data_IF_109098750557
#
_entry.id   IF_109098750557
#
_cell.length_a   1.000
_cell.length_b   1.000
_cell.length_c   1.000
_cell.angle_alpha   90.00
_cell.angle_beta   90.00
_cell.angle_gamma   90.00
#
_symmetry.space_group_name_H-M   'P 1'
#
loop_
_entity.id
_entity.type
_entity.pdbx_description
1 polymer ?
#
# COMPACT_ATOMS: atom_id res chain seq x y z
N UNK A 1 50.56 14.62 25.16
CA UNK A 1 49.88 15.31 24.42
C UNK A 1 48.60 14.58 23.27
N UNK A 2 49.10 14.47 22.35
CA UNK A 2 48.60 14.08 20.81
C UNK A 2 47.63 12.69 21.39
N UNK A 3 48.05 11.90 22.04
CA UNK A 3 47.56 10.52 22.54
C UNK A 3 46.89 11.18 23.16
N UNK A 4 46.33 11.73 24.21
CA UNK A 4 45.44 12.12 24.80
C UNK A 4 44.16 13.21 23.74
N UNK A 5 44.25 13.86 23.26
CA UNK A 5 43.43 14.50 22.04
C UNK A 5 42.64 13.46 21.54
N UNK A 6 43.73 13.08 20.67
CA UNK A 6 43.14 11.64 20.09
C UNK A 6 42.16 10.73 20.49
N UNK A 7 42.18 10.45 22.05
CA UNK A 7 41.30 9.56 22.34
C UNK A 7 39.78 10.52 23.07
N UNK A 8 39.70 11.40 23.61
CA UNK A 8 38.67 12.35 24.01
C UNK A 8 37.64 12.88 22.50
N UNK A 9 38.94 13.08 21.04
CA UNK A 9 38.25 12.82 19.96
C UNK A 9 37.05 11.02 19.94
N UNK A 10 37.59 10.46 19.54
CA UNK A 10 37.09 9.05 19.85
C UNK A 10 36.24 8.91 20.43
N UNK A 11 36.46 8.74 21.92
CA UNK A 11 35.03 9.18 22.60
C UNK A 11 33.94 9.85 22.56
N UNK A 12 34.23 11.44 21.86
CA UNK A 12 33.10 12.12 21.87
C UNK A 12 32.55 11.86 20.11
N UNK A 13 33.08 11.64 19.41
CA UNK A 13 32.72 10.90 18.02
C UNK A 13 31.59 9.45 18.44
N UNK A 14 32.77 8.64 19.25
CA UNK A 14 31.22 7.56 19.70
C UNK A 14 30.13 7.92 20.27
N UNK A 15 30.11 8.76 21.83
CA UNK A 15 29.35 9.55 21.76
C UNK A 15 28.09 10.25 21.06
N UNK A 16 28.69 10.98 19.73
CA UNK A 16 27.96 11.56 19.07
C UNK A 16 27.31 10.46 17.59
N UNK A 17 28.07 9.36 17.61
CA UNK A 17 27.32 8.25 17.00
C UNK A 17 26.29 7.65 17.70
N UNK A 18 26.32 7.31 19.28
CA UNK A 18 25.30 6.59 19.69
C UNK A 18 23.84 7.50 20.22
N UNK A 19 24.23 9.16 20.67
CA UNK A 19 23.09 9.61 20.13
C UNK A 19 22.39 10.28 19.24
N UNK A 20 23.06 9.59 18.07
CA UNK A 20 22.53 9.90 16.58
C UNK A 20 21.29 8.64 16.41
N UNK A 21 22.44 7.06 16.93
CA UNK A 21 21.26 6.36 16.53
C UNK A 21 19.91 5.83 17.69
N UNK A 22 20.03 6.64 19.32
CA UNK A 22 18.93 6.36 19.97
C UNK A 22 17.55 7.08 19.65
N UNK A 23 17.56 8.05 18.78
CA UNK A 23 16.50 8.44 18.00
C UNK A 23 15.87 7.52 17.26
N UNK A 24 16.70 6.88 16.12
CA UNK A 24 16.24 5.80 15.38
C UNK A 24 15.50 4.57 15.60
N UNK A 25 16.43 4.31 17.02
CA UNK A 25 15.61 2.82 17.59
C UNK A 25 14.46 3.23 18.51
N UNK A 26 14.29 4.23 19.18
CA UNK A 26 12.80 4.57 19.69
C UNK A 26 11.89 4.85 18.74
N UNK A 27 12.04 5.63 17.83
CA UNK A 27 11.23 5.72 16.43
C UNK A 27 10.58 4.72 16.29
N UNK A 28 11.42 3.53 16.05
CA UNK A 28 11.20 1.99 15.22
C UNK A 28 10.22 1.19 16.01
N UNK A 29 10.46 1.08 17.41
CA UNK A 29 10.06 0.51 18.37
C UNK A 29 8.49 1.13 18.53
N UNK A 30 8.55 2.19 18.64
CA UNK A 30 7.15 3.25 18.15
C UNK A 30 5.72 3.11 17.42
N UNK A 31 6.92 2.79 16.06
CA UNK A 31 6.11 2.77 15.07
C UNK A 31 5.23 0.67 14.78
N UNK A 32 6.28 0.18 15.19
CA UNK A 32 5.83 -1.59 16.00
C UNK A 32 4.77 -1.42 16.68
N UNK A 33 4.85 -0.60 17.40
CA UNK A 33 3.82 -1.04 19.00
C UNK A 33 2.45 -0.53 18.16
N UNK A 34 2.16 0.62 17.34
CA UNK A 34 1.23 1.28 16.71
C UNK A 34 0.53 0.26 15.85
N UNK A 35 1.39 -0.08 14.58
CA UNK A 35 0.58 -1.35 14.04
C UNK A 35 0.32 -2.92 15.02
N UNK A 36 0.91 -2.72 16.06
CA UNK A 36 0.41 -3.89 17.20
C UNK A 36 -0.94 -3.59 17.33
N UNK A 37 -1.35 -2.63 17.79
CA UNK A 37 -2.18 -2.09 19.06
C UNK A 37 -3.89 -2.71 18.12
N UNK A 38 -3.96 -2.48 17.07
CA UNK A 38 -5.04 -3.39 16.63
C UNK A 38 -4.85 -4.94 16.64
N UNK A 39 -4.87 -5.80 17.90
CA UNK A 39 -4.74 -6.91 17.77
C UNK A 39 -6.00 -7.71 17.85
N UNK A 40 -6.09 -9.17 16.57
CA UNK A 40 -7.03 -9.53 16.93
C UNK A 40 -6.86 -10.77 18.06
N UNK A 41 -6.02 -10.32 18.57
CA UNK A 41 -6.27 -11.41 20.03
C UNK A 41 -6.76 -10.71 21.08
N UNK A 42 -6.89 -9.77 21.33
CA UNK A 42 -7.51 -8.57 21.79
C UNK A 42 -9.31 -7.79 21.28
N UNK A 43 -9.66 -8.83 20.10
CA UNK A 43 -10.96 -8.01 19.49
C UNK A 43 -11.87 -8.66 20.21
N UNK A 44 -12.87 -7.65 20.50
CA UNK A 44 -14.02 -7.74 21.32
C UNK A 44 -14.89 -8.88 20.25
N UNK A 45 -15.34 -9.29 18.96
CA UNK A 45 -15.18 -10.14 18.49
C UNK A 45 -14.50 -11.17 17.57
N UNK A 46 -13.86 -11.84 18.87
CA UNK A 46 -13.04 -12.62 18.30
C UNK A 46 -13.09 -14.17 18.49
N UNK A 47 -14.23 -14.32 19.29
CA UNK A 47 -15.01 -15.54 19.83
C UNK A 47 -15.82 -15.58 18.41
N UNK A 48 -16.87 -15.21 18.16
CA UNK A 48 -17.61 -15.08 17.00
C UNK A 48 -17.01 -15.53 15.93
N UNK A 49 -15.63 -14.63 15.63
CA UNK A 49 -15.11 -14.37 14.51
C UNK A 49 -14.16 -16.39 14.43
N UNK A 50 -13.45 -16.87 15.06
CA UNK A 50 -12.89 -18.05 15.42
C UNK A 50 -14.18 -19.09 14.95
N UNK A 51 -15.80 -18.82 15.64
CA UNK A 51 -16.29 -19.93 15.54
C UNK A 51 -17.03 -19.95 14.07
N UNK A 52 -17.20 -18.80 13.44
CA UNK A 52 -17.69 -18.45 12.06
C UNK A 52 -16.68 -19.44 11.21
N UNK A 53 -14.86 -18.99 11.22
CA UNK A 53 -14.08 -19.79 10.57
C UNK A 53 -14.12 -21.49 10.42
N UNK A 54 -14.54 -21.76 12.08
CA UNK A 54 -14.49 -23.45 12.13
C UNK A 54 -15.97 -24.00 11.35
N UNK A 55 -16.61 -23.38 11.33
CA UNK A 55 -18.05 -23.44 10.95
C UNK A 55 -17.76 -23.74 9.35
N UNK A 56 -17.13 -22.82 8.64
CA UNK A 56 -16.81 -22.25 7.23
C UNK A 56 -16.10 -22.80 7.09
N UNK A 57 -14.85 -23.56 7.52
CA UNK A 57 -13.99 -24.05 7.15
C UNK A 57 -13.45 -23.31 5.77
N UNK A 58 -13.02 -22.64 5.77
CA UNK A 58 -12.38 -21.71 4.66
C UNK A 58 -11.16 -22.23 4.49
N UNK A 59 -9.97 -22.59 4.78
CA UNK A 59 -8.48 -23.37 4.38
C UNK A 59 -9.37 -25.01 3.62
N UNK A 60 -10.42 -25.48 4.23
CA UNK A 60 -10.78 -26.75 3.19
C UNK A 60 -11.42 -26.24 1.82
N UNK A 61 -12.39 -24.91 1.85
CA UNK A 61 -12.71 -24.11 0.54
C UNK A 61 -11.85 -23.93 -0.28
N UNK A 62 -10.20 -22.90 0.42
CA UNK A 62 -8.98 -22.73 -0.67
C UNK A 62 -8.65 -23.75 -1.44
N UNK A 63 -8.15 -24.95 -0.74
CA UNK A 63 -7.78 -26.14 -1.28
C UNK A 63 -9.01 -26.81 -2.19
N UNK A 64 -10.13 -26.98 -2.01
CA UNK A 64 -10.67 -27.11 -3.19
C UNK A 64 -11.25 -26.22 -4.64
N UNK A 65 -10.92 -24.80 -4.64
CA UNK A 65 -11.23 -24.49 -5.12
C UNK A 65 -9.87 -23.77 -5.78
N UNK A 66 -8.70 -24.04 -5.41
CA UNK A 66 -7.20 -23.49 -6.06
C UNK A 66 -7.13 -23.34 -7.48
N UNK A 67 -7.34 -23.94 -8.24
CA UNK A 67 -7.70 -24.04 -9.51
C UNK A 67 -8.33 -22.65 -10.27
N UNK A 68 -9.63 -22.03 -9.33
CA UNK A 68 -10.00 -21.28 -9.52
C UNK A 68 -9.91 -19.86 -9.55
N UNK A 69 -9.21 -19.59 -8.01
CA UNK A 69 -8.30 -19.09 -7.45
C UNK A 69 -6.74 -18.69 -8.00
N UNK A 70 -6.41 -19.37 -9.12
CA UNK A 70 -5.44 -19.26 -9.96
C UNK A 70 -3.92 -18.98 -9.14
N UNK A 71 -4.03 -19.07 -7.85
CA UNK A 71 -2.68 -18.87 -7.60
C UNK A 71 -1.65 -20.08 -7.30
N UNK A 72 -0.44 -19.34 -8.01
CA UNK A 72 0.78 -20.72 -7.90
C UNK A 72 1.30 -20.74 -6.65
N UNK A 73 1.32 -19.76 -5.46
CA UNK A 73 1.93 -20.58 -4.55
C UNK A 73 0.52 -21.38 -3.63
N UNK A 74 -0.19 -21.46 -3.98
CA UNK A 74 -1.53 -22.29 -4.05
C UNK A 74 -1.60 -23.77 -4.63
N UNK A 75 -1.51 -23.61 -6.08
CA UNK A 75 -1.36 -24.58 -6.77
C UNK A 75 -0.93 -26.46 -6.10
N UNK A 76 0.77 -26.54 -5.57
CA UNK A 76 1.30 -27.84 -5.27
C UNK A 76 0.18 -28.49 -3.39
N UNK A 77 -0.67 -27.51 -3.06
CA UNK A 77 -1.36 -27.61 -1.95
C UNK A 77 -2.92 -28.09 -2.01
N UNK A 78 -2.46 -29.64 -1.63
CA UNK A 78 -3.51 -30.76 -2.08
C UNK A 78 -4.33 -31.21 -0.75
N UNK A 79 -3.81 -30.41 1.07
CA UNK A 79 -4.46 -30.91 1.93
C UNK A 79 -4.87 -29.42 2.87
N UNK A 80 -5.90 -29.11 3.52
CA UNK A 80 -6.09 -27.74 4.18
C UNK A 80 -5.47 -27.43 4.87
N UNK A 81 -4.85 -29.31 5.73
CA UNK A 81 -3.53 -28.67 7.03
C UNK A 81 -2.51 -28.22 6.86
N UNK A 82 -2.05 -28.56 5.85
CA UNK A 82 -0.56 -27.86 5.17
C UNK A 82 -0.91 -26.46 5.26
N UNK A 83 -2.15 -25.83 5.17
CA UNK A 83 -2.44 -24.54 5.62
C UNK A 83 -2.49 -24.05 7.17
N UNK A 84 -1.94 -22.60 7.11
CA UNK A 84 -1.85 -22.10 8.25
C UNK A 84 -2.54 -20.30 8.71
N UNK A 85 -3.13 -20.18 9.47
CA UNK A 85 -3.24 -18.56 9.01
C UNK A 85 -2.36 -17.99 9.46
N UNK A 86 -1.90 -16.63 8.70
CA UNK A 86 -1.03 -15.58 9.09
C UNK A 86 -1.72 -14.49 10.42
N UNK A 87 -0.86 -13.18 10.68
CA UNK A 87 -2.18 -12.64 11.48
C UNK A 87 -3.05 -11.97 11.06
N UNK A 88 -4.33 -11.94 11.15
CA UNK A 88 -5.06 -11.12 10.64
C UNK A 88 -5.09 -9.54 10.76
N UNK A 89 -5.52 -8.87 9.75
CA UNK A 89 -5.10 -7.58 9.57
C UNK A 89 -6.75 -6.77 9.65
N UNK A 90 -6.56 -6.07 10.14
CA UNK A 90 -8.23 -5.05 9.73
C UNK A 90 -8.24 -4.42 9.16
N UNK A 91 -9.17 -4.62 7.97
CA UNK A 91 -9.21 -3.65 6.86
C UNK A 91 -10.68 -3.14 6.91
N UNK A 92 -10.79 -1.75 6.98
CA UNK A 92 -11.94 -0.72 6.59
C UNK A 92 -12.59 -0.80 5.35
N UNK A 93 -14.18 -0.82 5.17
CA UNK A 93 -14.75 -0.99 3.88
C UNK A 93 -15.34 0.40 4.06
N UNK A 94 -14.57 1.26 3.24
CA UNK A 94 -15.03 2.95 2.98
C UNK A 94 -16.93 3.08 2.40
N UNK A 95 -17.55 3.63 3.39
CA UNK A 95 -18.92 3.85 2.72
C UNK A 95 -18.53 5.49 2.06
N UNK A 96 -19.78 5.90 1.95
CA UNK A 96 -20.42 7.35 1.09
C UNK A 96 -19.29 8.66 1.24
N UNK A 97 -19.29 9.08 3.08
CA UNK A 97 -18.28 9.78 3.36
C UNK A 97 -16.65 9.50 2.88
N UNK A 98 -16.54 8.72 3.13
CA UNK A 98 -14.79 7.95 2.48
C UNK A 98 -14.79 8.32 1.71
N UNK A 99 -15.17 7.90 0.83
CA UNK A 99 -15.54 8.97 -0.97
C UNK A 99 -15.59 9.99 -1.49
N UNK A 100 -16.51 10.39 -0.46
CA UNK A 100 -16.55 11.83 -0.90
C UNK A 100 -15.15 12.49 -0.63
N UNK A 101 -14.66 12.58 0.60
CA UNK A 101 -13.50 12.87 1.41
C UNK A 101 -12.26 12.65 0.21
N UNK A 102 -12.24 11.35 -0.36
CA UNK A 102 -11.09 11.34 -1.22
C UNK A 102 -11.04 11.90 -2.82
N UNK A 103 -12.55 12.36 -3.28
CA UNK A 103 -12.81 13.66 -4.30
C UNK A 103 -12.08 14.78 -3.75
N UNK A 104 -12.97 15.30 -2.45
CA UNK A 104 -12.33 16.72 -1.87
C UNK A 104 -11.51 17.27 -1.44
N UNK A 105 -10.66 16.01 -1.52
CA UNK A 105 -9.42 16.03 -0.22
C UNK A 105 -9.30 16.66 1.25
N UNK A 106 -10.29 15.85 1.75
CA UNK A 106 -10.82 16.04 3.22
C UNK A 106 -9.80 14.98 4.02
N UNK A 107 -9.69 14.99 5.78
CA UNK A 107 -8.83 14.00 6.26
C UNK A 107 -9.74 12.83 6.49
N UNK A 108 -9.09 11.57 5.88
CA UNK A 108 -9.91 10.30 6.04
C UNK A 108 -9.62 9.42 7.92
N UNK A 109 -8.47 9.77 8.23
CA UNK A 109 -8.41 8.54 9.17
C UNK A 109 -9.83 8.57 9.93
N UNK A 110 -9.91 9.50 10.39
CA UNK A 110 -11.55 9.73 11.11
C UNK A 110 -12.71 8.91 10.87
N UNK A 111 -13.19 9.40 9.60
CA UNK A 111 -13.97 8.81 9.16
C UNK A 111 -13.47 7.16 8.78
N UNK A 112 -12.81 6.53 8.61
CA UNK A 112 -12.31 5.37 8.55
C UNK A 112 -12.52 4.41 9.42
N UNK A 113 -12.24 4.84 10.80
CA UNK A 113 -12.75 4.73 12.39
C UNK A 113 -14.18 4.60 12.39
N UNK A 114 -15.27 4.94 11.55
CA UNK A 114 -16.19 4.69 11.92
C UNK A 114 -16.94 3.80 10.48
N UNK A 115 -16.28 3.50 9.78
CA UNK A 115 -16.86 2.50 8.84
C UNK A 115 -16.84 1.06 9.22
N UNK A 116 -17.46 0.48 8.87
CA UNK A 116 -17.45 -1.25 8.49
C UNK A 116 -16.32 -1.46 8.30
N UNK A 117 -16.07 -2.78 9.01
CA UNK A 117 -14.74 -3.58 9.07
C UNK A 117 -14.81 -4.98 8.50
N UNK A 118 -13.86 -5.39 8.03
CA UNK A 118 -13.49 -6.84 7.87
C UNK A 118 -12.33 -7.03 8.49
N UNK A 119 -11.87 -8.55 9.22
CA UNK A 119 -10.68 -8.81 9.55
C UNK A 119 -10.24 -9.62 8.18
N UNK A 120 -9.61 -9.15 7.91
CA UNK A 120 -8.47 -10.09 6.84
C UNK A 120 -7.66 -11.22 7.19
N UNK A 121 -7.51 -12.18 6.95
CA UNK A 121 -6.85 -13.36 7.50
C UNK A 121 -5.86 -14.35 6.31
N UNK A 122 -4.78 -13.57 6.17
CA UNK A 122 -3.33 -13.98 5.54
C UNK A 122 -3.87 -16.11 5.27
N UNK A 123 -3.00 -16.59 4.66
CA UNK A 123 -3.37 -18.07 4.13
C UNK A 123 -1.42 -18.25 4.22
N UNK A 124 -0.73 -19.12 5.05
CA UNK A 124 0.53 -19.30 4.52
C UNK A 124 0.85 -21.26 4.65
N UNK A 125 1.38 -21.43 3.88
CA UNK A 125 1.58 -22.65 3.28
C UNK A 125 2.84 -23.25 4.13
N UNK A 126 2.14 -24.20 5.30
CA UNK A 126 3.26 -24.45 5.87
C UNK A 126 4.70 -24.63 5.52
N UNK A 127 4.74 -25.84 3.92
CA UNK A 127 5.72 -26.28 3.75
C UNK A 127 6.79 -25.37 3.40
N UNK A 128 6.33 -24.21 2.77
CA UNK A 128 7.24 -23.37 1.77
C UNK A 128 7.34 -22.19 2.88
N UNK A 129 6.51 -21.90 3.58
CA UNK A 129 6.77 -20.48 4.34
C UNK A 129 5.82 -19.60 3.99
N UNK A 130 5.11 -19.42 2.72
CA UNK A 130 4.96 -18.52 1.65
C UNK A 130 3.52 -18.24 1.95
N UNK A 131 2.88 -16.76 1.66
CA UNK A 131 1.23 -17.03 1.67
C UNK A 131 0.85 -17.09 0.69
N UNK A 132 -0.56 -17.74 0.49
CA UNK A 132 -0.71 -18.22 -0.46
C UNK A 132 -2.43 -17.53 -0.93
N UNK A 133 -2.87 -16.54 -0.22
CA UNK A 133 -3.87 -16.14 -0.44
C UNK A 133 -4.48 -15.50 0.97
N UNK A 134 -5.62 -14.79 0.94
CA UNK A 134 -6.06 -14.68 2.06
C UNK A 134 -7.80 -14.97 1.98
N UNK A 135 -8.58 -14.50 3.10
CA UNK A 135 -10.11 -14.60 3.34
C UNK A 135 -10.83 -13.66 3.99
N UNK A 136 -11.66 -13.11 4.01
CA UNK A 136 -12.47 -11.98 5.18
C UNK A 136 -13.42 -12.95 5.79
N UNK A 137 -14.00 -12.18 6.87
CA UNK A 137 -15.15 -12.51 7.59
C UNK A 137 -15.24 -10.93 8.12
N UNK A 138 -16.36 -10.83 7.93
CA UNK A 138 -17.14 -9.48 8.08
C UNK A 138 -18.17 -9.46 8.96
N UNK A 139 -19.03 -8.36 9.11
CA UNK A 139 -20.65 -8.54 9.86
C UNK A 139 -21.32 -8.53 8.74
N UNK A 140 -22.58 -9.47 8.36
CA UNK A 140 -23.44 -9.66 7.53
C UNK A 140 -24.60 -9.50 8.31
N UNK A 141 -25.59 -8.86 8.48
CA UNK A 141 -26.48 -8.91 8.83
C UNK A 141 -26.52 -8.91 10.03
N UNK A 142 -25.28 -8.47 11.54
CA UNK A 142 -25.33 -8.46 12.65
C UNK A 142 -24.43 -9.82 13.12
N UNK A 143 -24.51 -10.59 12.17
CA UNK A 143 -23.43 -11.51 12.12
C UNK A 143 -22.13 -11.62 11.80
N UNK A 144 -21.14 -12.33 12.05
CA UNK A 144 -19.54 -12.40 11.94
C UNK A 144 -19.92 -13.32 10.83
N UNK A 145 -19.50 -13.27 9.48
CA UNK A 145 -19.84 -14.21 8.57
C UNK A 145 -18.54 -14.22 7.02
N UNK A 146 -18.51 -15.05 6.57
CA UNK A 146 -17.06 -15.37 5.56
C UNK A 146 -17.61 -14.62 4.52
N UNK A 147 -17.22 -13.73 4.51
CA UNK A 147 -17.77 -12.95 2.84
C UNK A 147 -16.59 -13.00 1.60
N UNK A 148 -15.30 -13.36 2.07
CA UNK A 148 -14.20 -13.39 0.35
C UNK A 148 -13.21 -14.57 0.52
N UNK A 149 -13.13 -15.19 -0.43
CA UNK A 149 -11.95 -16.50 -0.91
C UNK A 149 -10.86 -16.11 -1.42
N UNK A 150 -9.67 -16.10 -1.21
CA UNK A 150 -8.75 -15.83 -1.83
C UNK A 150 -7.80 -14.56 -1.89
N UNK A 151 -8.83 -13.39 -1.76
CA UNK A 151 -8.33 -11.96 -1.10
C UNK A 151 -7.46 -11.26 -2.43
N UNK A 152 -7.72 -10.21 -2.33
CA UNK A 152 -6.93 -9.64 -3.86
C UNK A 152 -5.48 -8.67 -3.54
N UNK A 153 -4.70 -9.68 -2.66
CA UNK A 153 -3.52 -8.80 -2.29
C UNK A 153 -2.73 -10.22 -2.94
N UNK A 154 -1.17 -10.12 -3.68
CA UNK A 154 -0.46 -10.33 -3.46
C UNK A 154 0.04 -10.91 -2.35
N UNK A 155 1.03 -12.58 -2.46
CA UNK A 155 2.00 -13.21 -1.35
C UNK A 155 2.46 -12.03 -0.93
N UNK A 156 3.41 -11.02 -1.56
CA UNK A 156 4.44 -10.54 -0.69
C UNK A 156 3.68 -9.12 0.11
N UNK A 157 2.43 -8.47 -0.70
CA UNK A 157 1.58 -7.74 0.35
C UNK A 157 1.30 -8.47 1.58
N UNK A 158 0.77 -9.46 1.82
CA UNK A 158 0.29 -9.84 2.76
C UNK A 158 1.53 -10.14 3.53
N UNK A 159 2.58 -10.57 3.23
CA UNK A 159 3.94 -11.06 4.01
C UNK A 159 3.97 -10.04 4.46
N UNK A 160 3.70 -8.36 4.06
CA UNK A 160 4.26 -7.30 4.31
C UNK A 160 3.43 -6.97 5.53
N UNK A 161 2.12 -6.90 5.01
CA UNK A 161 0.77 -6.48 6.00
C UNK A 161 1.03 -7.21 6.90
N UNK A 162 0.95 -8.61 7.23
CA UNK A 162 1.21 -9.45 8.66
C UNK A 162 2.25 -9.27 9.33
N UNK A 163 3.29 -8.49 9.11
CA UNK A 163 4.25 -8.34 10.10
C UNK A 163 4.36 -7.05 10.55
N UNK A 164 4.24 -6.36 11.79
CA UNK A 164 4.39 -5.14 12.28
C UNK A 164 5.68 -4.75 12.40
N UNK A 165 6.44 -5.28 12.11
CA UNK A 165 8.64 -5.25 12.02
C UNK A 165 8.94 -5.08 10.17
N UNK A 166 7.77 -5.69 9.90
CA UNK A 166 8.26 -5.55 8.62
C UNK A 166 7.71 -4.28 7.85
N UNK A 167 6.44 -4.12 8.76
CA UNK A 167 5.97 -2.54 8.06
C UNK A 167 6.63 -1.46 8.98
N UNK A 168 7.01 -1.90 9.74
CA UNK A 168 7.84 -0.69 10.62
C UNK A 168 9.47 -0.27 9.79
N UNK A 169 9.99 -1.71 9.05
CA UNK A 169 11.11 -1.28 8.52
C UNK A 169 10.37 -0.77 6.84
N UNK A 170 9.65 -1.21 6.08
CA UNK A 170 9.52 -0.46 4.95
C UNK A 170 8.57 0.88 5.55
N UNK A 171 8.21 1.57 6.28
CA UNK A 171 8.20 2.70 6.54
C UNK A 171 9.46 3.87 6.82
N UNK A 172 10.08 3.05 7.78
CA UNK A 172 11.87 3.71 8.52
C UNK A 172 12.62 3.56 7.16
N UNK A 173 12.30 2.72 5.98
CA UNK A 173 13.26 2.64 4.18
C UNK A 173 12.54 4.46 3.29
N UNK A 174 11.18 4.32 3.91
CA UNK A 174 10.52 5.52 3.16
C UNK A 174 11.12 6.88 3.66
N UNK A 175 11.39 6.82 5.10
CA UNK A 175 12.21 8.46 6.08
C UNK A 175 11.07 8.18 6.39
N UNK A 176 9.99 7.38 7.24
CA UNK A 176 8.81 7.60 8.27
C UNK A 176 9.22 6.79 9.32
N UNK A 177 10.11 7.41 10.31
CA UNK A 177 10.44 6.96 11.75
C UNK A 177 9.04 7.20 12.50
N UNK A 178 8.20 8.50 12.60
CA UNK A 178 7.55 8.42 13.87
C UNK A 178 5.74 8.25 12.64
N UNK A 179 4.74 7.42 13.48
CA UNK A 179 3.63 7.77 13.37
C UNK A 179 2.71 8.24 14.00
N UNK A 180 1.34 8.86 13.95
CA UNK A 180 0.36 8.91 15.12
C UNK A 180 -0.76 7.67 15.10
N UNK A 181 -1.05 7.30 13.69
CA UNK A 181 -2.01 6.37 13.40
C UNK A 181 -1.97 5.81 12.09
N UNK A 182 -2.81 4.89 11.77
CA UNK A 182 -2.78 3.54 10.79
C UNK A 182 -4.25 3.05 10.49
N UNK A 183 -4.44 2.99 9.21
CA UNK A 183 -5.95 2.17 8.80
C UNK A 183 -5.67 1.68 7.48
N UNK A 184 -5.34 0.33 6.99
CA UNK A 184 -6.13 -0.54 5.92
C UNK A 184 -7.33 -0.40 5.29
N UNK A 185 -7.43 0.07 4.64
CA UNK A 185 -9.07 0.21 4.20
C UNK A 185 -8.67 -0.23 2.44
N UNK A 186 -10.15 -0.88 1.76
CA UNK A 186 -10.11 -1.37 0.78
C UNK A 186 -11.17 -0.15 0.06
N UNK A 187 -10.60 0.10 -1.46
CA UNK A 187 -11.46 0.78 -2.41
C UNK A 187 -11.53 -0.18 -3.75
N UNK A 188 -12.72 -0.76 -3.54
CA UNK A 188 -13.05 -1.82 -4.99
C UNK A 188 -13.00 -1.31 -6.37
N UNK A 189 -13.45 -0.12 -6.58
CA UNK A 189 -13.50 0.23 -7.67
C UNK A 189 -12.38 0.47 -8.29
N UNK A 190 -11.37 0.76 -7.43
CA UNK A 190 -10.12 1.37 -7.69
C UNK A 190 -9.01 -0.19 -7.59
N UNK A 191 -9.46 -1.06 -7.44
CA UNK A 191 -8.84 -2.56 -7.27
C UNK A 191 -7.38 -1.99 -6.10
N UNK A 192 -7.74 -1.31 -5.05
CA UNK A 192 -6.54 -0.88 -4.32
C UNK A 192 -6.80 -1.06 -2.99
N UNK A 193 -6.21 -1.61 -2.12
CA UNK A 193 -5.99 -1.70 -0.97
C UNK A 193 -5.35 -0.70 -0.14
N UNK A 194 -5.23 0.50 0.76
CA UNK A 194 -4.38 1.43 0.46
C UNK A 194 -4.04 1.28 2.61
N UNK A 195 -2.84 1.40 3.08
CA UNK A 195 -2.35 1.89 4.14
C UNK A 195 -2.31 3.39 3.87
N UNK A 196 -3.60 3.88 5.08
CA UNK A 196 -2.95 5.29 5.37
C UNK A 196 -2.16 5.31 7.24
N UNK A 197 -1.21 6.37 6.73
CA UNK A 197 -0.44 6.32 8.31
C UNK A 197 -0.91 8.26 8.49
N UNK A 198 -0.73 8.50 9.82
CA UNK A 198 -0.41 9.44 9.76
C UNK A 198 0.59 10.34 10.41
N UNK A 199 1.32 11.07 9.96
CA UNK A 199 2.47 11.87 10.82
C UNK A 199 2.64 13.66 11.04
N UNK A 200 2.80 13.33 11.76
CA UNK A 200 2.86 15.00 12.48
C UNK A 200 1.76 15.61 12.01
N UNK A 201 0.53 15.42 12.00
CA UNK A 201 -0.93 15.54 11.65
C UNK A 201 -1.43 15.38 10.28
N UNK A 202 -0.30 15.21 9.26
CA UNK A 202 -0.56 15.00 7.77
C UNK A 202 -0.87 13.21 7.30
N UNK A 203 -1.67 12.90 6.81
CA UNK A 203 -2.10 11.76 5.89
C UNK A 203 -1.38 11.46 4.86
N UNK A 204 -0.50 10.14 4.97
CA UNK A 204 0.25 10.00 3.70
C UNK A 204 -0.68 8.28 3.63
N UNK A 205 -0.44 8.01 2.11
CA UNK A 205 -1.00 6.91 2.06
C UNK A 205 -0.23 5.96 0.83
N UNK A 206 -0.39 4.65 1.16
CA UNK A 206 0.40 3.44 0.54
C UNK A 206 -0.46 2.60 0.06
N UNK A 207 -0.80 2.59 -1.76
CA UNK A 207 -1.35 1.70 -2.64
C UNK A 207 -1.10 0.47 -2.37
N UNK A 208 -2.03 -0.61 -2.37
CA UNK A 208 -1.34 -2.14 -2.72
C UNK A 208 -2.24 -2.00 -3.89
N UNK A 209 -1.72 -2.33 -5.19
CA UNK A 209 -2.84 -2.64 -5.87
C UNK A 209 -3.01 -3.99 -6.15
N UNK A 210 -4.11 -4.51 -6.68
CA UNK A 210 -4.53 -5.57 -6.50
C UNK A 210 -4.24 -6.55 -7.75
N UNK A 211 -3.96 -7.70 -7.31
CA UNK A 211 -3.42 -8.87 -8.98
C UNK A 211 -1.98 -8.34 -8.96
N UNK A 212 -0.98 -8.79 -9.85
CA UNK A 212 0.12 -8.46 -9.92
C UNK A 212 0.59 -7.25 -11.04
N UNK A 213 0.13 -6.03 -10.67
CA UNK A 213 -0.03 -4.76 -11.12
C UNK A 213 1.08 -3.79 -10.78
N UNK A 214 2.18 -3.38 -10.85
CA UNK A 214 2.98 -2.18 -10.26
C UNK A 214 2.32 -1.19 -10.44
N UNK A 215 1.68 -0.69 -11.03
CA UNK A 215 0.89 0.78 -10.51
C UNK A 215 -0.66 0.81 -11.73
N UNK A 216 -1.52 1.25 -11.05
CA UNK A 216 -2.74 1.69 -11.37
C UNK A 216 -3.21 3.30 -11.23
N UNK A 217 -3.50 3.87 -12.29
CA UNK A 217 -3.98 5.55 -11.95
C UNK A 217 -2.82 6.27 -11.93
N UNK A 218 -1.84 5.74 -11.85
CA UNK A 218 -0.71 7.14 -11.72
C UNK A 218 -0.08 6.80 -10.57
N UNK A 219 -0.61 6.13 -9.59
CA UNK A 219 -0.10 5.30 -8.55
C UNK A 219 0.67 3.84 -8.57
N UNK A 220 2.01 3.73 -7.66
CA UNK A 220 2.76 2.40 -7.49
C UNK A 220 2.14 2.08 -6.66
N UNK A 221 2.09 0.59 -6.81
CA UNK A 221 2.08 -0.11 -5.39
C UNK A 221 3.16 -0.16 -4.84
N UNK A 222 2.80 -0.37 -3.37
CA UNK A 222 3.76 -0.27 -2.21
C UNK A 222 4.94 1.45 -2.44
N UNK A 223 4.65 2.41 -2.72
CA UNK A 223 4.82 3.80 -3.07
C UNK A 223 4.24 4.49 -1.92
N UNK A 224 5.14 5.58 -1.07
CA UNK A 224 4.14 6.69 0.08
C UNK A 224 4.09 7.95 -0.78
N UNK A 225 2.33 8.24 -0.43
CA UNK A 225 1.81 9.38 -1.21
C UNK A 225 1.65 10.42 -0.35
N UNK A 226 1.66 11.49 -0.36
CA UNK A 226 0.50 12.22 0.41
C UNK A 226 -0.60 11.92 -0.35
N UNK A 227 -1.68 12.46 0.79
CA UNK A 227 -3.25 12.37 0.31
C UNK A 227 -3.51 13.35 -1.00
N UNK A 228 -2.63 14.13 -0.88
CA UNK A 228 -3.02 15.56 -1.72
C UNK A 228 -2.55 14.85 -2.95
N UNK A 229 -1.77 13.90 -3.42
CA UNK A 229 -1.46 13.65 -4.29
C UNK A 229 -2.19 12.37 -4.95
N UNK A 230 -2.77 11.56 -3.60
CA UNK A 230 -3.57 10.58 -4.23
C UNK A 230 -4.89 11.19 -4.06
N UNK A 231 -5.39 12.04 -4.09
CA UNK A 231 -6.59 12.88 -3.96
C UNK A 231 -6.59 13.12 -5.97
N UNK A 232 -5.72 14.10 -6.27
CA UNK A 232 -5.56 14.79 -7.44
C UNK A 232 -5.38 13.75 -8.48
N UNK A 233 -4.86 12.04 -8.24
CA UNK A 233 -4.77 11.45 -9.04
C UNK A 233 -6.04 10.00 -9.23
N UNK A 234 -6.30 10.48 -7.97
CA UNK A 234 -7.79 8.72 -8.23
C UNK A 234 -9.16 9.59 -7.89
N UNK A 235 -9.41 10.85 -7.69
CA UNK A 235 -10.68 11.70 -7.53
C UNK A 235 -11.31 11.78 -8.59
N UNK A 236 -10.84 12.40 -9.87
CA UNK A 236 -11.58 12.50 -10.60
C UNK A 236 -11.73 10.66 -11.48
N UNK A 237 -11.20 9.58 -11.04
CA UNK A 237 -11.63 8.54 -11.37
C UNK A 237 -12.69 8.05 -11.06
N UNK A 238 -12.72 8.15 -9.43
CA UNK A 238 -13.76 7.75 -8.54
C UNK A 238 -15.03 8.67 -9.22
N UNK A 239 -14.56 9.84 -9.43
CA UNK A 239 -16.33 10.90 -9.83
C UNK A 239 -17.05 10.12 -11.33
N UNK A 240 -15.71 9.89 -12.30
CA UNK A 240 -16.44 9.15 -13.64
C UNK A 240 -17.17 7.38 -13.15
N UNK A 241 -16.73 7.10 -12.49
CA UNK A 241 -17.09 5.73 -11.36
C UNK A 241 -18.40 5.92 -11.20
N UNK A 242 -18.65 7.08 -10.50
CA UNK A 242 -19.91 7.50 -9.58
C UNK A 242 -20.98 7.72 -10.95
N UNK A 243 -20.44 9.20 -11.47
CA UNK A 243 -21.42 8.91 -13.05
C UNK A 243 -21.71 8.09 -13.99
N UNK A 244 -21.01 6.91 -14.47
CA UNK A 244 -20.59 5.80 -14.82
C UNK A 244 -20.79 4.67 -14.37
N UNK A 245 -21.60 3.99 -13.22
CA UNK A 245 -21.66 2.85 -12.30
C UNK A 245 -21.87 1.64 -13.00
N UNK A 246 -22.31 1.46 -14.66
CA UNK A 246 -21.75 0.65 -15.49
C UNK A 246 -20.79 0.27 -16.51
N UNK A 247 -19.96 1.68 -16.53
CA UNK A 247 -18.32 1.27 -16.81
C UNK A 247 -18.02 0.27 -15.80
N UNK A 248 -17.15 -0.45 -16.39
CA UNK A 248 -16.20 -1.22 -16.00
C UNK A 248 -15.64 -1.19 -14.67
N UNK A 249 -15.75 -0.80 -13.15
CA UNK A 249 -15.60 -0.81 -12.40
C UNK A 249 -14.18 -1.91 -12.05
N UNK A 250 -13.16 -1.39 -12.06
CA UNK A 250 -12.10 -2.34 -11.68
C UNK A 250 -11.30 -3.26 -12.88
N UNK A 251 -11.01 -2.74 -14.18
CA UNK A 251 -9.15 -3.20 -14.04
C UNK A 251 -8.52 -2.07 -14.88
N UNK A 252 -7.32 -1.62 -14.24
CA UNK A 252 -7.17 -0.41 -14.96
C UNK A 252 -6.45 -1.26 -16.65
N UNK A 253 -7.70 -0.82 -17.06
CA UNK A 253 -7.01 -0.67 -18.68
C UNK A 253 -5.98 -0.35 -18.74
N UNK A 254 -4.70 -1.38 -18.89
CA UNK A 254 -3.11 -0.87 -19.76
C UNK A 254 -4.16 0.34 -20.79
N UNK A 255 -3.37 1.33 -19.84
CA UNK A 255 -3.55 3.12 -20.74
C UNK A 255 -2.60 2.45 -21.26
N UNK A 256 -2.53 1.86 -22.57
CA UNK A 256 -1.14 2.52 -23.25
C UNK A 256 -0.78 3.70 -22.46
N UNK A 257 -0.06 4.15 -22.01
CA UNK A 257 0.87 5.65 -22.30
C UNK A 257 1.42 6.20 -22.88
N UNK A 258 0.42 6.36 -23.82
CA UNK A 258 0.52 7.16 -25.14
C UNK A 258 1.10 8.67 -24.51
N UNK A 259 2.41 8.39 -24.84
CA UNK A 259 3.25 9.72 -23.91
C UNK A 259 2.80 11.16 -24.46
N UNK A 260 1.63 11.03 -23.70
CA UNK A 260 0.83 12.96 -24.64
C UNK A 260 1.85 13.81 -24.03
N UNK A 261 2.85 13.39 -22.42
CA UNK A 261 3.85 14.86 -22.79
C UNK A 261 5.23 14.81 -23.29
N UNK A 262 5.41 13.96 -24.05
CA UNK A 262 7.04 14.21 -24.35
C UNK A 262 6.94 14.40 -25.97
N UNK A 263 5.92 14.68 -26.40
CA UNK A 263 5.95 15.03 -27.97
C UNK A 263 6.27 17.18 -27.93
N UNK A 264 5.53 18.01 -26.79
CA UNK A 264 5.65 18.93 -27.09
C UNK A 264 7.52 19.58 -26.85
N UNK A 265 8.08 18.72 -26.20
CA UNK A 265 9.37 19.50 -25.98
C UNK A 265 10.51 18.88 -26.63
N UNK A 266 10.23 17.43 -27.43
CA UNK A 266 11.46 17.56 -28.47
C UNK A 266 11.10 18.63 -29.85
N UNK A 267 9.92 18.71 -30.40
CA UNK A 267 9.61 19.54 -30.59
C UNK A 267 10.30 20.36 -31.03
N UNK A 268 10.19 21.25 -29.73
CA UNK A 268 10.51 22.76 -29.16
C UNK A 268 11.93 22.66 -29.41
N UNK A 269 12.38 21.63 -28.72
CA UNK A 269 14.05 21.81 -29.17
C UNK A 269 14.56 21.44 -30.44
N UNK A 270 14.02 20.49 -31.28
CA UNK A 270 14.28 20.84 -32.38
C UNK A 270 14.21 21.92 -33.24
N UNK A 271 13.29 22.89 -33.38
CA UNK A 271 12.62 23.67 -33.92
C UNK A 271 13.84 24.75 -33.07
N UNK A 272 14.13 25.16 -31.59
CA UNK A 272 14.92 25.81 -31.59
C UNK A 272 16.27 25.65 -31.90
N UNK A 273 17.14 24.58 -32.23
CA UNK A 273 18.13 23.81 -32.61
C UNK A 273 18.41 24.50 -33.99
N UNK A 274 17.36 24.13 -35.14
CA UNK A 274 17.10 24.96 -36.12
C UNK A 274 17.25 25.98 -36.54
N UNK A 275 16.54 26.97 -35.69
CA UNK A 275 16.47 27.79 -35.72
C UNK A 275 18.11 28.86 -35.11
N UNK A 276 18.69 28.19 -34.76
CA UNK A 276 20.36 28.65 -33.99
C UNK A 276 20.86 28.06 -35.20
N UNK A 277 20.93 26.81 -35.36
CA UNK A 277 21.76 26.84 -36.59
C UNK A 277 21.38 27.08 -37.90
N UNK A 278 19.98 27.77 -38.21
CA UNK A 278 19.26 28.72 -39.66
C UNK A 278 20.55 29.99 -39.62
N UNK A 279 20.33 30.54 -37.86
CA UNK A 279 20.82 31.88 -37.78
C UNK A 279 22.47 32.27 -37.68
N UNK A 280 23.47 30.87 -37.42
CA UNK A 280 24.27 30.66 -37.42
C UNK A 280 24.88 30.60 -38.85
N UNK A 281 24.76 30.10 -40.05
CA UNK A 281 24.70 29.93 -41.19
C UNK A 281 24.20 31.18 -42.05
N UNK A 282 22.98 32.06 -42.27
CA UNK A 282 22.86 32.91 -42.28
C UNK A 282 23.96 34.07 -42.12
N UNK A 283 24.45 34.30 -40.83
CA UNK A 283 25.14 35.41 -40.33
C UNK A 283 26.82 34.92 -40.70
N UNK A 284 27.13 33.58 -41.29
CA UNK A 284 27.85 33.52 -41.93
C UNK A 284 27.87 33.52 -43.18
N UNK A 285 27.25 33.52 -43.72
CA UNK A 285 27.02 33.77 -45.39
C UNK A 285 27.05 35.27 -45.66
N UNK A 286 26.68 36.19 -44.49
CA UNK A 286 26.77 37.64 -44.56
C UNK A 286 27.68 38.38 -44.22
N UNK A 287 28.49 37.46 -43.25
CA UNK A 287 29.81 37.92 -43.25
C UNK A 287 30.95 38.02 -44.30
N UNK A 288 30.33 36.86 -45.66
CA UNK A 288 31.43 36.93 -46.61
C UNK A 288 30.63 37.64 -48.10
N UNK A 289 30.24 38.77 -47.59
CA UNK A 289 29.90 39.72 -48.81
C UNK A 289 30.61 41.15 -48.07
#
# INVERSE_FOLDING_TARGET
>A
MKSKVMLIMLISLTLFCVVLTVPTFASFSSIKQIFDTPSFENAPEKTEIEAAIKEKNPLGFMVRNKDELNRAELAEVNDPTNLTLGRPVKVFIPNESVFQALMKNDPLTKLLKQCPYAWEFPVINKKSGEFVGSFRIEKIQGKWEFSELGGYLSSQTLSLISDSSRLADFMGKAGVYAIEDYAFFTVMPLHTTFLLVVKEGEEYLVPFIHGDWKEAYGLRSGEIYSRDKVVSTVGPVLQQFRENPNSLAGYPNKTDNKNIFKLPLIVLLIIIFGAVIGFYVFRRRMGQV
#
